data_IF_601242403955
#
_entry.id   IF_601242403955
#
_cell.length_a   1.000
_cell.length_b   1.000
_cell.length_c   1.000
_cell.angle_alpha   90.00
_cell.angle_beta   90.00
_cell.angle_gamma   90.00
#
_symmetry.space_group_name_H-M   'P 1'
#
loop_
_entity.id
_entity.type
_entity.pdbx_description
1 polymer ?
#
# COMPACT_ATOMS: atom_id res chain seq x y z
N UNK A 1 7.25 -10.45 1.99
CA UNK A 1 7.15 -8.99 0.85
C UNK A 1 7.39 -9.37 -0.55
N UNK A 2 8.59 -10.31 -1.00
CA UNK A 2 8.23 -10.68 -1.97
C UNK A 2 7.38 -11.25 -2.89
N UNK A 3 6.78 -12.45 -2.29
CA UNK A 3 5.93 -13.55 -2.33
C UNK A 3 4.85 -12.92 -2.63
N UNK A 4 4.40 -11.89 -1.89
CA UNK A 4 3.19 -11.39 -2.01
C UNK A 4 3.06 -10.30 -3.05
N UNK A 5 4.34 -9.26 -2.97
CA UNK A 5 4.18 -8.51 -4.19
C UNK A 5 4.09 -9.70 -5.86
N UNK A 6 4.69 -10.52 -6.14
CA UNK A 6 3.97 -11.62 -7.56
C UNK A 6 3.26 -12.05 -7.83
N UNK A 7 2.18 -12.22 -6.40
CA UNK A 7 1.12 -12.45 -6.17
C UNK A 7 -0.11 -11.25 -6.69
N UNK A 8 0.51 -10.27 -6.17
CA UNK A 8 -0.70 -9.06 -6.77
C UNK A 8 0.16 -8.62 -8.31
N UNK A 9 1.40 -8.60 -8.57
CA UNK A 9 1.93 -7.72 -9.61
C UNK A 9 1.42 -8.63 -11.21
N UNK A 10 1.71 -9.94 -10.76
CA UNK A 10 0.96 -11.21 -11.88
C UNK A 10 0.22 -10.81 -12.54
N UNK A 11 0.15 -10.60 -14.02
CA UNK A 11 -1.16 -10.54 -14.46
C UNK A 11 -1.44 -12.10 -15.07
N UNK A 12 -2.86 -11.86 -15.15
CA UNK A 12 -3.57 -13.09 -15.08
C UNK A 12 -3.65 -13.72 -16.34
N UNK A 13 -2.76 -14.00 -17.33
CA UNK A 13 -2.03 -14.55 -18.83
C UNK A 13 -1.64 -15.80 -18.07
N UNK A 14 -1.55 -16.94 -18.98
CA UNK A 14 -1.36 -17.86 -18.78
C UNK A 14 0.28 -18.23 -18.39
N UNK A 15 0.82 -17.17 -19.07
CA UNK A 15 2.49 -17.35 -18.99
C UNK A 15 3.01 -16.98 -17.46
N UNK A 16 2.02 -15.88 -16.81
CA UNK A 16 2.27 -15.30 -15.40
C UNK A 16 1.89 -16.37 -14.47
N UNK A 17 0.58 -16.86 -14.84
CA UNK A 17 -0.03 -18.04 -14.18
C UNK A 17 1.44 -19.18 -13.56
N UNK A 18 1.49 -19.75 -14.75
CA UNK A 18 2.53 -20.83 -15.27
C UNK A 18 3.15 -20.49 -14.09
N UNK A 19 4.11 -19.21 -14.06
CA UNK A 19 5.32 -19.03 -13.32
C UNK A 19 4.78 -18.70 -11.58
N UNK A 20 3.89 -18.17 -11.52
CA UNK A 20 3.15 -18.12 -10.23
C UNK A 20 2.93 -19.70 -9.85
N UNK A 21 2.36 -20.35 -10.54
CA UNK A 21 2.32 -22.06 -10.00
C UNK A 21 3.64 -22.78 -9.98
N UNK A 22 4.82 -22.25 -10.68
CA UNK A 22 6.28 -23.19 -10.49
C UNK A 22 7.10 -22.48 -9.25
N UNK A 23 6.45 -21.34 -8.70
CA UNK A 23 7.01 -20.71 -7.78
C UNK A 23 5.94 -20.99 -6.73
N UNK A 24 5.33 -21.21 -6.25
CA UNK A 24 4.30 -21.85 -5.84
C UNK A 24 3.75 -20.31 -4.60
N UNK A 25 3.41 -19.18 -5.79
CA UNK A 25 2.93 -18.14 -5.23
C UNK A 25 1.66 -18.17 -5.93
N UNK A 26 0.45 -17.96 -4.52
CA UNK A 26 -1.11 -17.82 -4.82
C UNK A 26 -1.35 -16.52 -5.62
N UNK A 27 -1.85 -16.32 -6.34
CA UNK A 27 -2.63 -14.90 -7.29
C UNK A 27 -3.29 -14.17 -5.80
N UNK A 28 -2.95 -13.03 -6.02
CA UNK A 28 -4.07 -12.19 -5.26
C UNK A 28 -5.05 -10.89 -5.71
N UNK A 29 -6.11 -10.98 -5.46
CA UNK A 29 -6.90 -10.44 -6.46
C UNK A 29 -7.72 -9.36 -4.87
N UNK A 30 -7.47 -8.99 -4.05
CA UNK A 30 -8.25 -7.96 -3.04
C UNK A 30 -6.90 -7.90 -2.29
N UNK A 31 -6.21 -6.33 -2.33
CA UNK A 31 -5.55 -5.96 -1.56
C UNK A 31 -6.58 -4.63 0.02
N UNK A 32 -6.42 -4.94 0.38
CA UNK A 32 -6.75 -3.96 1.59
C UNK A 32 -5.86 -3.70 2.74
N UNK A 33 -5.44 -2.31 2.39
CA UNK A 33 -4.43 -1.68 3.23
C UNK A 33 -4.42 -0.37 3.78
N UNK A 34 -5.00 -0.34 5.19
CA UNK A 34 -4.88 1.10 5.46
C UNK A 34 -3.29 1.61 6.31
N UNK A 35 -3.56 2.61 5.55
CA UNK A 35 -1.80 3.71 5.28
C UNK A 35 -2.19 4.37 6.82
N UNK A 36 -1.19 4.31 7.81
CA UNK A 36 -0.98 5.19 8.42
C UNK A 36 -1.55 6.24 8.47
N UNK A 37 -2.77 6.46 9.73
CA UNK A 37 -3.98 7.86 9.63
C UNK A 37 -3.32 9.61 9.48
N UNK A 38 -3.14 9.67 7.71
CA UNK A 38 -1.93 10.60 7.21
C UNK A 38 -3.09 11.62 7.25
N UNK A 39 -4.55 11.97 7.29
CA UNK A 39 -5.10 12.53 7.94
C UNK A 39 -5.42 13.16 8.57
N UNK A 40 -5.14 12.86 9.86
CA UNK A 40 -5.10 13.32 11.12
C UNK A 40 -3.94 14.19 11.18
N UNK A 41 -2.71 14.06 10.40
CA UNK A 41 -1.61 15.03 9.88
C UNK A 41 -2.43 16.06 8.64
N UNK A 42 -2.81 16.15 8.90
CA UNK A 42 -3.75 17.14 8.27
C UNK A 42 -3.23 19.03 7.65
N UNK A 43 -2.63 18.92 9.00
CA UNK A 43 -1.72 20.67 8.57
C UNK A 43 -0.33 20.20 7.88
N UNK A 44 -0.19 18.79 7.81
CA UNK A 44 0.85 18.70 6.97
C UNK A 44 1.06 18.49 5.58
N UNK A 45 1.02 19.61 4.49
CA UNK A 45 0.86 19.06 3.29
C UNK A 45 2.15 18.14 3.00
N UNK A 46 2.50 16.43 2.95
CA UNK A 46 3.37 16.00 2.47
C UNK A 46 3.77 16.34 1.27
N UNK A 47 4.16 17.35 1.14
CA UNK A 47 5.72 17.12 -0.36
C UNK A 47 6.72 16.33 -0.11
N UNK A 48 7.18 15.49 -0.95
CA UNK A 48 8.31 14.75 -0.40
C UNK A 48 9.63 15.47 -0.54
N UNK A 49 10.00 16.46 0.18
CA UNK A 49 10.74 17.76 0.49
C UNK A 49 10.65 18.12 1.57
N UNK A 50 12.26 18.96 1.62
CA UNK A 50 12.68 19.42 3.44
C UNK A 50 11.50 19.64 4.08
N UNK A 51 11.13 20.26 3.31
CA UNK A 51 9.88 20.60 4.51
C UNK A 51 9.18 20.17 5.39
N UNK A 52 8.96 19.14 5.10
CA UNK A 52 8.46 17.84 5.82
C UNK A 52 9.42 17.28 7.02
N UNK A 53 10.59 17.79 7.11
CA UNK A 53 11.69 17.52 7.90
C UNK A 53 11.56 18.86 8.70
N UNK A 54 11.77 19.34 8.24
CA UNK A 54 11.75 21.17 9.07
C UNK A 54 10.53 20.86 10.18
N UNK A 55 9.20 20.94 9.87
CA UNK A 55 8.11 20.85 10.63
C UNK A 55 7.70 19.83 11.09
N UNK A 56 8.12 18.86 11.19
CA UNK A 56 8.04 17.59 12.47
C UNK A 56 9.41 18.16 13.88
N UNK A 57 10.49 18.72 13.12
CA UNK A 57 11.43 18.88 13.95
C UNK A 57 10.90 20.26 15.03
N UNK A 58 9.90 21.04 14.30
CA UNK A 58 9.27 22.11 15.56
C UNK A 58 8.29 21.48 16.39
N UNK A 59 7.92 19.94 16.18
CA UNK A 59 7.35 19.39 17.44
C UNK A 59 7.75 18.74 18.31
N UNK A 60 9.34 18.61 17.96
CA UNK A 60 10.23 18.06 19.63
C UNK A 60 9.96 16.56 19.10
N UNK A 61 10.03 16.13 18.23
CA UNK A 61 10.42 14.72 17.76
C UNK A 61 11.62 14.90 16.94
N UNK A 62 12.97 13.81 17.41
CA UNK A 62 13.43 13.51 16.71
C UNK A 62 13.69 13.03 15.29
N UNK A 63 14.52 13.44 14.03
CA UNK A 63 14.67 12.80 13.13
C UNK A 63 14.86 11.24 12.86
N UNK A 64 15.49 10.77 13.99
CA UNK A 64 15.56 9.35 13.79
C UNK A 64 14.14 8.58 13.93
N UNK A 65 13.18 9.32 14.75
CA UNK A 65 11.63 8.80 15.57
C UNK A 65 11.01 9.13 13.99
N UNK A 66 11.12 10.13 13.18
CA UNK A 66 10.34 10.45 12.12
C UNK A 66 10.60 9.35 10.77
N UNK A 67 12.26 9.10 10.92
CA UNK A 67 12.63 8.03 9.91
C UNK A 67 11.85 6.64 10.10
N UNK A 68 11.78 6.26 10.98
CA UNK A 68 11.13 5.00 11.51
C UNK A 68 10.16 4.83 11.17
N UNK A 69 9.25 6.00 11.09
CA UNK A 69 7.69 6.14 10.99
C UNK A 69 7.60 5.96 9.55
N UNK A 70 8.71 6.20 8.85
CA UNK A 70 7.82 6.20 7.23
C UNK A 70 7.55 4.45 6.75
N UNK A 71 6.42 4.56 6.46
CA UNK A 71 5.82 3.98 5.74
C UNK A 71 6.32 3.25 4.59
N UNK A 72 7.00 1.94 4.20
CA UNK A 72 7.37 1.45 3.04
C UNK A 72 6.50 0.22 2.47
N UNK A 73 6.41 -0.35 3.64
CA UNK A 73 5.48 -1.76 3.54
C UNK A 73 4.24 -1.55 2.53
N UNK A 74 3.29 -1.06 2.98
CA UNK A 74 1.67 -0.69 2.74
C UNK A 74 2.15 0.24 1.75
N UNK A 75 2.54 1.39 1.02
CA UNK A 75 2.61 1.96 0.25
C UNK A 75 3.16 0.95 -1.39
N UNK A 76 3.82 0.39 -0.85
CA UNK A 76 4.45 -1.02 -1.89
C UNK A 76 3.01 -1.41 -2.22
N UNK A 77 2.38 -2.18 -1.66
CA UNK A 77 1.22 -2.86 -1.77
C UNK A 77 0.45 -2.31 -2.74
N UNK A 78 -0.32 -1.11 -2.50
CA UNK A 78 -0.90 0.02 -2.37
C UNK A 78 -0.42 0.14 -4.38
N UNK A 79 0.72 0.31 -4.59
CA UNK A 79 1.39 0.64 -5.62
C UNK A 79 1.35 -0.46 -6.90
N UNK A 80 1.79 -1.91 -6.18
CA UNK A 80 1.35 -2.87 -6.69
C UNK A 80 0.15 -3.26 -7.28
N UNK A 81 -0.69 -3.14 -6.46
CA UNK A 81 -2.19 -3.35 -6.65
C UNK A 81 -2.86 -2.28 -7.62
N UNK A 82 -2.56 -1.23 -7.39
CA UNK A 82 -2.79 -0.09 -8.59
C UNK A 82 -1.91 -0.04 -10.06
N UNK A 83 -0.92 -0.70 -9.78
CA UNK A 83 -0.57 -1.34 -11.35
C UNK A 83 -0.66 -2.41 -11.75
N UNK A 84 -1.80 -3.14 -11.41
CA UNK A 84 -2.40 -4.54 -11.90
C UNK A 84 -3.74 -4.14 -11.39
N UNK A 85 -4.67 -2.84 -11.54
CA UNK A 85 -6.35 -2.46 -11.44
C UNK A 85 -6.55 -3.58 -12.18
N UNK A 86 -6.70 -3.70 -13.38
CA UNK A 86 -7.54 -4.40 -14.20
C UNK A 86 -7.78 -6.06 -13.12
N UNK A 87 -6.82 -6.49 -12.60
CA UNK A 87 -6.87 -8.24 -11.69
C UNK A 87 -6.82 -7.66 -10.47
N UNK A 88 -6.79 -6.44 -9.64
CA UNK A 88 -6.99 -6.49 -8.66
C UNK A 88 -7.44 -5.19 -7.90
N UNK A 89 -7.84 -5.77 -6.98
CA UNK A 89 -8.89 -4.84 -6.13
C UNK A 89 -8.32 -4.32 -5.06
N UNK A 90 -8.25 -2.44 -5.01
CA UNK A 90 -7.20 -2.35 -4.08
C UNK A 90 -8.24 -1.36 -3.31
N UNK A 91 -7.98 -1.50 -1.33
CA UNK A 91 -9.14 -1.18 -0.91
C UNK A 91 -7.98 0.07 0.43
N UNK A 92 -8.14 1.23 0.50
CA UNK A 92 -7.31 1.75 1.90
C UNK A 92 -8.07 3.33 2.47
N UNK A 93 -9.04 3.15 2.15
CA UNK A 93 -10.04 3.56 3.12
C UNK A 93 -10.85 2.92 4.10
N UNK A 94 -10.83 3.04 5.45
CA UNK A 94 -11.82 2.41 5.98
C UNK A 94 -13.03 2.29 6.05
N UNK A 95 -13.25 3.23 5.30
CA UNK A 95 -14.85 3.84 5.00
C UNK A 95 -15.51 2.73 4.17
N UNK A 96 -14.80 2.31 3.59
CA UNK A 96 -15.32 1.34 2.08
C UNK A 96 -14.99 0.04 3.26
N UNK A 97 -14.28 -0.16 3.88
CA UNK A 97 -14.70 -2.13 4.37
C UNK A 97 -16.11 -2.47 4.59
N UNK A 98 -16.76 -2.14 4.78
CA UNK A 98 -17.79 -2.66 4.97
C UNK A 98 -18.76 -3.16 3.76
N UNK A 99 -18.65 -1.89 2.70
CA UNK A 99 -19.14 -1.87 1.72
C UNK A 99 -18.53 -3.44 1.21
N UNK A 100 -17.21 -3.43 1.07
CA UNK A 100 -16.30 -4.65 0.28
C UNK A 100 -16.54 -5.51 1.11
N UNK A 101 -16.76 -5.95 2.63
CA UNK A 101 -17.47 -7.06 3.18
C UNK A 101 -18.44 -7.64 2.57
N UNK A 102 -19.25 -6.87 2.14
CA UNK A 102 -20.91 -7.06 1.67
C UNK A 102 -20.77 -7.69 0.01
N UNK A 103 -19.37 -7.97 -0.67
CA UNK A 103 -19.37 -7.83 -1.94
C UNK A 103 -19.73 -6.73 -3.02
N UNK A 104 -19.93 -5.53 -2.60
CA UNK A 104 -19.87 -4.28 -3.53
C UNK A 104 -18.67 -3.66 -3.95
N UNK A 105 -17.57 -4.55 -4.82
CA UNK A 105 -16.63 -3.88 -4.86
C UNK A 105 -16.67 -4.48 -7.09
#
# INVERSE_FOLDING_TARGET
ICLDHGGILARRTDEHLKELEAHKITPIDLVVCNLYPFEEVKNVRIRCDLTYFQTIKKQGVSEKEIIEEIDIGGVTLLRAAAKNFESVVVVCDPADYTSIAEGNY
#
